data_IF_263393419705
#
_entry.id   IF_263393419705
#
_cell.length_a   1.000
_cell.length_b   1.000
_cell.length_c   1.000
_cell.angle_alpha   90.00
_cell.angle_beta   90.00
_cell.angle_gamma   90.00
#
_symmetry.space_group_name_H-M   'P 1'
#
loop_
_entity.id
_entity.type
_entity.pdbx_description
1 polymer ?
#
# COMPACT_ATOMS: atom_id res chain seq x y z
N UNK A 1 24.82 -37.49 -19.90
CA UNK A 1 24.62 -36.12 -21.17
C UNK A 1 23.28 -36.10 -19.36
N UNK A 2 23.62 -35.46 -18.62
CA UNK A 2 22.86 -34.21 -17.72
C UNK A 2 22.10 -33.06 -17.99
N UNK A 3 21.07 -33.76 -17.60
CA UNK A 3 19.65 -32.59 -17.90
C UNK A 3 20.03 -31.38 -16.71
N UNK A 4 20.95 -30.57 -17.34
CA UNK A 4 20.78 -28.74 -16.18
C UNK A 4 19.93 -28.79 -16.23
N UNK A 5 19.45 -29.04 -14.94
CA UNK A 5 18.37 -28.31 -13.83
C UNK A 5 17.45 -26.84 -14.83
N UNK A 6 16.71 -27.02 -15.07
CA UNK A 6 15.92 -25.60 -15.69
C UNK A 6 15.79 -25.05 -14.66
N UNK A 7 16.37 -24.32 -13.38
CA UNK A 7 16.50 -23.31 -12.94
C UNK A 7 16.85 -21.69 -13.33
N UNK A 8 15.17 -21.67 -13.78
CA UNK A 8 14.98 -20.30 -14.51
C UNK A 8 15.24 -19.14 -13.71
N UNK A 9 16.03 -18.66 -13.56
CA UNK A 9 16.31 -17.16 -12.92
C UNK A 9 15.33 -16.57 -13.32
N UNK A 10 14.27 -16.39 -12.45
CA UNK A 10 12.94 -15.71 -12.34
C UNK A 10 13.26 -14.09 -12.06
N UNK A 11 13.67 -13.31 -12.66
CA UNK A 11 14.06 -11.95 -12.71
C UNK A 11 11.98 -11.85 -12.61
N UNK A 12 12.03 -11.41 -11.65
CA UNK A 12 10.53 -10.40 -11.69
C UNK A 12 10.61 -9.04 -11.85
N UNK A 13 9.69 -8.56 -12.87
CA UNK A 13 9.30 -7.22 -13.04
C UNK A 13 9.02 -6.62 -11.51
N UNK A 14 9.19 -5.85 -10.90
CA UNK A 14 8.86 -5.39 -9.52
C UNK A 14 8.84 -4.02 -9.40
N UNK A 15 7.02 -3.46 -9.45
CA UNK A 15 6.82 -2.05 -9.21
C UNK A 15 7.05 -2.12 -7.39
N UNK A 16 7.70 -1.16 -7.04
CA UNK A 16 8.45 -1.44 -5.50
C UNK A 16 8.26 0.08 -5.42
N UNK A 17 7.30 0.45 -3.67
CA UNK A 17 7.57 1.39 -3.39
C UNK A 17 7.92 1.32 -2.01
N UNK A 18 8.51 2.48 -1.20
CA UNK A 18 9.08 2.50 -0.27
C UNK A 18 8.29 3.20 0.83
N UNK A 19 8.06 2.97 2.22
CA UNK A 19 7.35 3.97 3.29
C UNK A 19 9.00 3.97 4.42
N UNK A 20 9.49 5.11 4.75
CA UNK A 20 10.42 4.90 5.60
C UNK A 20 9.84 5.29 7.02
N UNK A 21 10.28 4.22 8.20
CA UNK A 21 9.71 4.37 9.44
C UNK A 21 10.92 5.33 10.11
N UNK A 22 9.81 6.75 10.31
CA UNK A 22 10.77 7.68 11.15
C UNK A 22 11.23 7.13 12.21
N UNK A 23 12.52 7.71 12.71
CA UNK A 23 13.59 7.06 13.54
C UNK A 23 13.84 5.60 13.91
N UNK A 24 14.02 5.29 12.54
CA UNK A 24 14.33 3.81 12.61
C UNK A 24 15.07 3.55 10.79
N UNK A 25 15.82 2.03 11.32
CA UNK A 25 16.88 1.57 10.16
C UNK A 25 15.40 0.58 9.44
N UNK A 26 14.27 0.54 9.20
CA UNK A 26 13.14 -0.34 8.45
C UNK A 26 12.49 0.50 8.08
N UNK A 27 12.27 -0.26 6.71
CA UNK A 27 11.39 0.64 6.15
C UNK A 27 10.11 -0.65 5.82
N UNK A 28 9.10 -0.14 5.50
CA UNK A 28 7.85 -0.52 4.96
C UNK A 28 8.08 -0.60 3.14
N UNK A 29 8.03 -2.12 2.48
CA UNK A 29 7.91 -2.15 1.31
C UNK A 29 6.59 -2.38 0.56
N UNK A 30 6.18 -1.44 -0.13
CA UNK A 30 4.66 -2.25 -1.22
C UNK A 30 5.21 -2.73 -2.59
N UNK A 31 4.81 -3.67 -2.90
CA UNK A 31 5.54 -4.08 -4.36
C UNK A 31 4.66 -4.74 -5.24
N UNK A 32 4.45 -4.89 -6.20
CA UNK A 32 3.38 -5.57 -7.28
C UNK A 32 4.28 -5.88 -8.47
N UNK A 33 5.06 -7.30 -8.29
CA UNK A 33 5.51 -7.96 -9.30
C UNK A 33 4.89 -9.10 -10.59
N UNK A 34 5.55 -9.01 -11.65
CA UNK A 34 4.82 -10.10 -12.70
C UNK A 34 6.29 -10.71 -13.02
N UNK A 35 5.62 -11.96 -13.27
CA UNK A 35 6.61 -12.95 -13.87
C UNK A 35 5.85 -13.79 -14.97
N UNK A 36 7.11 -15.17 -15.38
CA UNK A 36 6.33 -15.87 -16.23
C UNK A 36 5.65 -16.76 -15.78
N UNK A 37 4.61 -17.74 -17.04
CA UNK A 37 3.73 -18.01 -16.80
C UNK A 37 2.06 -17.30 -16.39
N UNK A 38 2.62 -15.71 -16.52
CA UNK A 38 1.13 -15.52 -16.06
C UNK A 38 1.16 -15.17 -14.68
N UNK A 39 2.34 -15.18 -13.95
CA UNK A 39 2.52 -15.20 -12.50
C UNK A 39 2.65 -13.90 -11.63
N UNK A 40 1.60 -13.48 -10.87
CA UNK A 40 1.33 -12.09 -10.07
C UNK A 40 1.51 -12.36 -9.00
N UNK A 41 2.56 -11.22 -8.26
CA UNK A 41 2.45 -11.90 -6.66
C UNK A 41 2.76 -10.08 -6.20
N UNK A 42 1.47 -9.36 -5.27
CA UNK A 42 1.92 -8.71 -4.55
C UNK A 42 1.80 -8.48 -3.16
N UNK A 43 2.61 -7.62 -2.45
CA UNK A 43 2.46 -7.66 -1.24
C UNK A 43 3.11 -6.46 -0.47
N UNK A 44 3.20 -6.70 1.21
CA UNK A 44 3.98 -5.51 1.66
C UNK A 44 5.41 -6.72 2.21
N UNK A 45 6.27 -5.90 2.48
CA UNK A 45 7.49 -6.02 3.33
C UNK A 45 8.26 -5.37 4.43
N UNK A 46 8.40 -5.74 5.90
CA UNK A 46 9.35 -5.08 6.77
C UNK A 46 10.76 -5.24 6.89
N UNK A 47 11.92 -4.84 5.83
CA UNK A 47 13.13 -4.79 6.07
C UNK A 47 13.83 -3.85 6.88
N UNK A 48 15.12 -3.77 6.66
CA UNK A 48 16.43 -3.12 7.16
C UNK A 48 16.62 -2.49 6.02
N UNK A 49 16.36 -0.71 5.78
CA UNK A 49 17.07 -0.47 4.90
C UNK A 49 18.26 -0.54 4.19
N UNK A 50 18.97 -0.97 5.15
CA UNK A 50 20.20 -1.11 4.50
C UNK A 50 20.47 -2.38 4.17
N UNK A 51 19.48 -3.82 4.07
CA UNK A 51 19.20 -4.74 3.20
C UNK A 51 18.60 -4.63 1.92
N UNK A 52 17.44 -3.66 2.10
CA UNK A 52 17.13 -3.32 0.84
C UNK A 52 15.82 -4.34 0.51
N UNK A 53 15.31 -3.84 -0.55
CA UNK A 53 14.60 -4.97 -1.30
C UNK A 53 15.12 -5.90 -2.20
N UNK A 54 15.05 -7.22 -1.91
CA UNK A 54 15.02 -7.71 -3.39
C UNK A 54 14.20 -9.01 -4.14
N UNK A 55 14.90 -9.48 -4.99
CA UNK A 55 14.87 -10.57 -6.65
C UNK A 55 13.86 -11.69 -5.39
N UNK A 56 14.36 -12.27 -4.16
CA UNK A 56 14.14 -12.72 -3.60
C UNK A 56 12.91 -12.77 -2.82
N UNK A 57 13.07 -11.78 -2.59
CA UNK A 57 11.69 -10.92 -1.45
C UNK A 57 10.41 -11.53 -2.31
N UNK A 58 10.36 -11.37 -3.52
CA UNK A 58 8.90 -11.19 -4.41
C UNK A 58 8.13 -12.62 -3.60
N UNK A 59 9.13 -13.93 -3.41
CA UNK A 59 7.91 -15.36 -3.26
C UNK A 59 7.85 -14.83 -1.56
N UNK A 60 7.93 -14.15 -0.55
CA UNK A 60 7.68 -14.42 0.54
C UNK A 60 7.23 -13.17 1.00
N UNK A 61 6.10 -13.35 1.03
CA UNK A 61 5.43 -12.14 1.93
C UNK A 61 5.40 -12.15 3.31
N UNK A 62 5.36 -11.03 3.81
CA UNK A 62 5.23 -10.73 5.64
C UNK A 62 3.35 -10.41 5.80
N UNK A 63 3.34 -11.26 6.32
CA UNK A 63 1.78 -10.90 7.05
C UNK A 63 0.59 -9.51 7.51
N UNK A 64 1.12 -8.73 6.54
CA UNK A 64 0.27 -7.29 6.85
C UNK A 64 0.17 -6.76 5.32
N UNK A 65 -1.33 -6.45 5.35
CA UNK A 65 -1.64 -5.86 4.14
C UNK A 65 -1.83 -4.33 4.33
N UNK A 66 -2.45 -4.14 5.11
CA UNK A 66 -2.65 -2.37 5.21
C UNK A 66 -1.71 -2.45 6.96
N UNK A 67 -1.63 -1.21 6.78
CA UNK A 67 -1.28 -0.45 8.29
C UNK A 67 -2.94 0.19 8.64
N UNK A 68 -3.22 0.18 10.19
CA UNK A 68 -3.63 0.76 10.73
C UNK A 68 -3.84 2.23 10.99
N UNK A 69 -2.38 2.64 11.38
CA UNK A 69 -1.45 3.69 11.88
C UNK A 69 -0.45 3.81 11.64
N UNK A 70 0.13 5.07 11.08
CA UNK A 70 1.63 5.46 10.42
C UNK A 70 2.33 4.73 11.56
N UNK A 71 3.21 3.73 10.97
CA UNK A 71 4.49 3.12 11.91
C UNK A 71 5.24 4.66 12.09
N UNK A 72 6.09 3.58 13.58
CA UNK A 72 6.87 4.43 13.73
C UNK A 72 7.61 2.86 14.62
N UNK A 73 9.33 3.87 14.79
CA UNK A 73 9.97 2.75 15.61
C UNK A 73 9.55 2.18 17.05
N UNK A 74 8.80 2.80 17.29
CA UNK A 74 8.06 2.06 18.82
C UNK A 74 6.30 1.43 18.70
N UNK A 75 5.92 1.23 17.38
CA UNK A 75 4.82 0.95 17.02
C UNK A 75 4.40 0.53 15.74
N UNK A 76 3.93 -0.86 15.25
CA UNK A 76 3.85 -1.41 13.77
C UNK A 76 2.32 -1.94 13.99
N UNK A 77 1.41 -1.25 13.23
CA UNK A 77 -0.30 -1.20 13.48
C UNK A 77 -0.46 -2.14 12.03
N UNK A 78 -0.98 -3.05 12.19
CA UNK A 78 -1.67 -3.31 10.53
C UNK A 78 -2.74 -4.86 10.79
N UNK A 79 -3.27 -5.35 9.62
CA UNK A 79 -4.05 -6.29 9.25
C UNK A 79 -3.46 -6.83 8.35
N UNK A 80 -3.87 -8.42 8.09
CA UNK A 80 -3.95 -8.66 7.76
C UNK A 80 -4.73 -9.66 7.22
N UNK A 81 -5.21 -9.38 5.77
CA UNK A 81 -5.91 -10.13 5.08
C UNK A 81 -5.92 -11.90 4.98
N UNK A 82 -6.49 -12.19 6.12
CA UNK A 82 -6.72 -14.33 5.86
C UNK A 82 -6.86 -14.03 4.50
N UNK A 83 -5.96 -14.50 3.60
CA UNK A 83 -6.35 -15.42 2.39
C UNK A 83 -6.22 -16.97 2.97
N UNK A 84 -6.70 -17.64 1.82
CA UNK A 84 -6.82 -19.09 1.61
C UNK A 84 -5.06 -19.70 1.42
N UNK A 85 -4.19 -18.65 1.00
CA UNK A 85 -2.31 -18.68 0.29
C UNK A 85 -1.78 -18.60 1.63
N UNK A 86 -1.30 -20.01 2.27
CA UNK A 86 -0.21 -20.01 3.78
C UNK A 86 1.02 -19.49 2.97
N UNK A 87 1.75 -18.50 2.38
CA UNK A 87 2.68 -18.21 2.22
C UNK A 87 3.63 -17.25 3.02
N UNK A 88 3.16 -16.30 4.01
CA UNK A 88 2.96 -15.56 4.32
C UNK A 88 3.93 -15.46 5.75
N UNK A 89 5.02 -14.86 6.24
CA UNK A 89 5.23 -14.68 7.43
C UNK A 89 5.22 -14.10 8.33
N UNK A 90 5.29 -14.01 9.42
CA UNK A 90 5.33 -13.08 10.28
C UNK A 90 6.23 -11.90 10.00
N UNK A 91 5.47 -10.26 10.64
CA UNK A 91 6.77 -9.65 10.03
C UNK A 91 8.10 -9.67 11.54
N UNK A 92 8.97 -9.18 10.70
CA UNK A 92 10.31 -9.25 11.87
C UNK A 92 10.12 -8.82 13.38
N UNK A 93 10.44 -8.87 14.00
CA UNK A 93 10.53 -8.40 15.14
C UNK A 93 11.78 -7.10 15.38
N UNK A 94 10.99 -6.02 15.84
CA UNK A 94 11.91 -4.72 15.70
C UNK A 94 12.26 -4.62 16.82
N UNK A 95 13.77 -4.48 17.22
CA UNK A 95 13.82 -4.47 18.95
C UNK A 95 13.17 -2.98 19.63
N UNK A 96 12.33 -2.57 20.59
CA UNK A 96 11.75 -1.84 20.96
C UNK A 96 10.26 -1.38 20.30
N UNK A 97 9.94 -2.25 19.14
CA UNK A 97 8.34 -1.52 18.26
C UNK A 97 7.85 -3.32 19.05
N UNK A 98 6.19 -2.19 19.18
CA UNK A 98 5.09 -3.41 19.74
C UNK A 98 5.11 -3.61 18.22
N UNK A 99 4.74 -4.62 17.52
CA UNK A 99 4.32 -5.29 16.42
C UNK A 99 2.81 -5.62 16.84
N UNK A 100 1.49 -5.15 16.25
CA UNK A 100 0.29 -5.64 16.32
C UNK A 100 -0.50 -5.77 14.80
N UNK A 101 0.08 -7.15 14.40
CA UNK A 101 -1.17 -7.48 13.18
C UNK A 101 -2.11 -8.65 13.81
N UNK A 102 -3.04 -7.91 13.20
CA UNK A 102 -4.60 -8.64 13.60
C UNK A 102 -5.58 -9.42 12.13
N UNK A 103 -5.67 -10.77 12.02
CA UNK A 103 -6.43 -11.46 11.09
C UNK A 103 -7.45 -10.50 11.03
N UNK A 104 -8.21 -10.64 9.70
CA UNK A 104 -9.57 -10.24 9.36
C UNK A 104 -9.69 -10.62 8.56
N UNK A 105 -11.30 -11.79 8.02
CA UNK A 105 -11.77 -11.74 6.73
C UNK A 105 -12.24 -10.58 5.96
N UNK A 106 -12.13 -10.66 5.03
CA UNK A 106 -12.89 -9.88 3.94
C UNK A 106 -14.47 -9.57 3.86
N UNK A 107 -14.66 -8.49 4.18
CA UNK A 107 -16.40 -8.49 3.98
C UNK A 107 -16.87 -8.59 2.60
N UNK A 108 -17.76 -9.71 1.94
CA UNK A 108 -17.86 -10.06 0.74
C UNK A 108 -19.56 -9.72 0.14
N UNK A 109 -20.06 -8.51 1.32
CA UNK A 109 -21.36 -8.41 0.86
C UNK A 109 -21.64 -8.08 -0.45
N UNK A 110 -22.90 -8.13 -1.13
CA UNK A 110 -22.93 -7.58 -2.57
C UNK A 110 -23.52 -6.36 -2.46
N UNK A 111 -22.91 -5.12 -2.59
CA UNK A 111 -22.89 -3.67 -2.68
C UNK A 111 -21.58 -3.31 -1.04
N UNK A 112 -20.64 -3.35 -1.38
CA UNK A 112 -19.47 -3.05 -0.19
C UNK A 112 -19.41 -1.61 0.09
N UNK A 113 -19.87 -0.95 1.19
CA UNK A 113 -19.36 0.34 1.28
C UNK A 113 -18.21 0.61 0.75
N UNK A 114 -17.24 0.29 0.84
CA UNK A 114 -15.71 -0.05 -0.14
C UNK A 114 -16.16 0.05 -1.88
N UNK A 115 -16.45 1.17 -2.20
CA UNK A 115 -16.48 1.39 -3.31
C UNK A 115 -15.28 1.70 -3.90
N UNK A 116 -14.24 1.27 -5.27
CA UNK A 116 -13.47 2.22 -5.78
C UNK A 116 -14.08 3.92 -6.39
N UNK A 117 -12.98 4.37 -5.43
CA UNK A 117 -13.40 6.64 -6.65
C UNK A 117 -12.20 6.41 -7.33
N UNK A 118 -12.24 7.38 -7.81
CA UNK A 118 -11.38 8.37 -8.79
C UNK A 118 -11.90 9.58 -8.89
N UNK A 119 -10.52 10.19 -8.92
CA UNK A 119 -10.67 11.84 -8.73
C UNK A 119 -9.38 12.18 -9.49
N UNK A 120 -9.59 13.99 -10.22
CA UNK A 120 -8.86 14.60 -10.47
C UNK A 120 -9.14 15.51 -9.11
N UNK A 121 -7.45 16.31 -8.92
CA UNK A 121 -7.39 17.27 -8.37
C UNK A 121 -6.83 18.59 -8.61
N UNK A 122 -6.78 19.72 -8.06
CA UNK A 122 -6.53 21.03 -8.06
C UNK A 122 -4.81 21.57 -7.52
N UNK A 123 -5.29 21.02 -6.06
CA UNK A 123 -4.37 21.47 -5.20
C UNK A 123 -4.08 20.36 -3.89
N UNK A 124 -3.81 20.33 -2.85
CA UNK A 124 -3.33 19.25 -1.56
C UNK A 124 -2.42 20.03 -0.84
N UNK A 125 -2.65 19.84 0.49
CA UNK A 125 -2.27 20.42 1.69
C UNK A 125 -1.80 18.61 2.36
N UNK A 126 -0.87 18.65 3.07
CA UNK A 126 -0.16 17.40 3.88
C UNK A 126 -0.08 18.18 4.93
N UNK A 127 -0.54 17.32 6.26
CA UNK A 127 0.25 17.31 7.43
C UNK A 127 0.57 15.90 7.87
N UNK A 128 0.84 16.20 9.42
CA UNK A 128 1.87 14.94 9.87
C UNK A 128 0.54 13.62 9.32
N UNK A 129 -0.44 13.81 9.46
CA UNK A 129 -0.78 12.77 9.50
C UNK A 129 -2.15 12.15 8.39
N UNK A 130 -2.35 13.44 7.45
CA UNK A 130 -3.38 13.39 6.54
C UNK A 130 -2.86 14.01 5.53
N UNK A 131 -3.71 13.85 4.07
CA UNK A 131 -3.14 14.95 2.79
C UNK A 131 -4.76 15.14 2.47
N UNK A 132 -4.56 16.43 2.57
CA UNK A 132 -6.08 16.90 1.86
C UNK A 132 -5.81 17.21 0.67
N UNK A 133 -7.10 16.85 -0.72
CA UNK A 133 -7.01 17.37 -1.75
C UNK A 133 -8.20 18.09 -1.86
N UNK A 134 -7.70 19.81 -2.83
CA UNK A 134 -9.28 20.57 -3.00
C UNK A 134 -9.36 20.35 -4.37
N UNK A 135 -10.71 20.65 -4.55
CA UNK A 135 -11.50 20.97 -5.91
C UNK A 135 -10.96 19.50 -6.81
N UNK A 136 -11.87 18.55 -6.14
CA UNK A 136 -11.65 16.95 -6.67
C UNK A 136 -13.01 16.74 -7.52
N UNK A 137 -12.58 16.39 -8.79
CA UNK A 137 -13.61 15.87 -9.83
C UNK A 137 -13.71 14.55 -9.85
N UNK A 138 -14.74 13.92 -9.88
CA UNK A 138 -14.68 12.50 -9.87
C UNK A 138 -14.94 12.08 -11.73
N UNK A 139 -13.71 10.97 -11.56
CA UNK A 139 -13.72 10.32 -13.07
C UNK A 139 -14.47 9.66 -13.39
N UNK A 140 -15.59 9.11 -12.72
CA UNK A 140 -16.92 8.53 -13.11
C UNK A 140 -18.60 9.10 -13.65
N UNK A 141 -18.99 9.01 -14.64
CA UNK A 141 -19.78 9.69 -15.05
C UNK A 141 -21.14 9.98 -14.18
N UNK A 142 -21.37 9.11 -13.32
CA UNK A 142 -22.12 9.50 -11.94
C UNK A 142 -21.80 9.64 -10.69
N UNK A 143 -20.65 10.11 -10.35
CA UNK A 143 -20.20 10.83 -9.95
C UNK A 143 -19.62 11.67 -9.20
N UNK A 144 -19.96 12.30 -7.67
CA UNK A 144 -19.60 13.18 -7.10
C UNK A 144 -18.36 13.51 -7.03
N UNK A 145 -18.48 15.07 -7.35
CA UNK A 145 -17.36 16.26 -6.90
C UNK A 145 -17.14 16.64 -5.77
N UNK A 146 -16.41 16.41 -5.18
CA UNK A 146 -15.72 17.50 -3.89
C UNK A 146 -14.87 18.46 -3.73
N UNK A 147 -15.24 19.18 -3.02
CA UNK A 147 -14.30 20.88 -2.70
C UNK A 147 -13.28 19.90 -1.75
N UNK A 148 -13.76 19.11 -0.94
CA UNK A 148 -12.39 18.78 -0.06
C UNK A 148 -12.37 17.19 -0.05
N UNK A 149 -11.18 16.54 -0.09
CA UNK A 149 -11.62 14.64 0.04
C UNK A 149 -9.88 14.57 1.16
N UNK A 150 -9.92 14.52 2.40
CA UNK A 150 -9.25 14.20 3.50
C UNK A 150 -8.63 13.06 3.38
N UNK A 151 -7.48 12.01 3.43
CA UNK A 151 -7.54 10.91 3.42
C UNK A 151 -5.93 11.08 4.42
N UNK A 152 -6.26 9.23 5.57
CA UNK A 152 -5.31 9.42 6.42
C UNK A 152 -4.02 8.78 5.93
N UNK A 153 -3.02 8.99 6.42
CA UNK A 153 -1.85 8.56 5.82
C UNK A 153 -1.04 7.08 6.21
N UNK A 154 -0.47 6.58 5.70
CA UNK A 154 -0.07 5.13 6.61
C UNK A 154 -0.04 4.37 4.98
N UNK A 155 -1.23 4.63 4.28
CA UNK A 155 -1.56 3.45 2.99
C UNK A 155 -1.34 4.29 1.60
N UNK A 156 -0.77 4.83 2.08
CA UNK A 156 -0.89 5.99 0.68
C UNK A 156 0.59 5.68 -0.32
N UNK A 157 0.48 5.46 -1.51
CA UNK A 157 1.28 5.60 -2.50
C UNK A 157 1.18 6.21 -3.41
N UNK A 158 2.24 6.65 -4.48
CA UNK A 158 2.55 7.31 -5.35
C UNK A 158 2.95 6.78 -6.64
N UNK A 159 2.45 6.65 -7.64
CA UNK A 159 2.50 6.32 -8.92
C UNK A 159 3.02 8.19 -9.77
N UNK A 160 4.77 7.74 -10.14
CA UNK A 160 5.12 8.85 -11.15
C UNK A 160 5.69 8.21 -12.59
N UNK A 161 6.14 9.54 -13.21
CA UNK A 161 6.52 9.79 -14.81
C UNK A 161 7.74 8.43 -14.60
N UNK A 162 7.85 8.03 -15.66
CA UNK A 162 9.46 7.66 -15.57
C UNK A 162 10.74 7.90 -15.50
N UNK A 163 11.12 8.90 -15.19
CA UNK A 163 11.91 9.50 -13.76
C UNK A 163 11.91 9.48 -12.70
N UNK A 164 10.73 9.30 -11.99
CA UNK A 164 10.37 9.26 -10.37
C UNK A 164 10.21 10.38 -10.09
N UNK A 165 10.26 11.72 -10.63
CA UNK A 165 10.33 12.70 -10.43
C UNK A 165 9.01 13.61 -10.50
N UNK A 166 8.12 13.22 -11.34
CA UNK A 166 6.68 13.58 -11.38
C UNK A 166 5.27 12.98 -11.18
N UNK A 167 4.71 13.50 -10.02
CA UNK A 167 3.23 12.66 -9.53
C UNK A 167 2.41 12.53 -10.53
N UNK A 168 2.01 10.81 -11.07
CA UNK A 168 0.47 10.93 -12.09
C UNK A 168 -0.09 10.32 -11.44
N UNK A 169 0.11 9.46 -10.07
CA UNK A 169 -1.17 8.98 -9.41
C UNK A 169 -0.57 9.03 -7.89
N UNK A 170 -1.88 9.22 -7.04
CA UNK A 170 -1.82 8.78 -5.67
C UNK A 170 -2.86 8.17 -5.28
N UNK A 171 -2.14 6.93 -5.30
CA UNK A 171 -3.67 5.99 -4.16
C UNK A 171 -3.59 5.73 -3.36
N UNK A 172 -4.70 5.57 -3.04
CA UNK A 172 -4.98 5.89 -1.11
C UNK A 172 -6.61 4.53 -0.80
N UNK A 173 -5.42 3.91 0.16
CA UNK A 173 -6.22 2.60 1.20
C UNK A 173 -6.53 2.74 1.83
N UNK A 174 -8.22 3.04 2.39
CA UNK A 174 -8.59 3.32 3.68
C UNK A 174 -9.13 1.68 4.45
N UNK A 175 -8.69 1.03 5.60
CA UNK A 175 -9.59 -0.04 5.83
C UNK A 175 -10.58 0.88 6.77
N UNK A 176 -11.77 0.29 6.55
CA UNK A 176 -13.12 0.34 7.06
C UNK A 176 -13.27 -1.15 8.14
N UNK A 177 -13.51 -1.03 9.27
CA UNK A 177 -14.40 -2.45 10.09
C UNK A 177 -15.40 -2.85 10.01
N UNK A 178 -16.18 -3.25 9.78
CA UNK A 178 -17.57 -3.54 9.07
C UNK A 178 -17.48 -4.82 10.47
N UNK A 179 -19.15 -4.82 11.10
CA UNK A 179 -19.72 -5.29 12.00
C UNK A 179 -20.33 -6.47 11.02
N UNK A 180 -20.63 -7.36 10.53
CA UNK A 180 -21.06 -8.66 9.66
C UNK A 180 -22.34 -8.97 10.77
N UNK A 181 -23.77 -8.35 10.35
CA UNK A 181 -24.87 -8.57 10.66
C UNK A 181 -25.59 -9.91 10.86
N UNK A 182 -24.81 -10.67 10.38
CA UNK A 182 -25.46 -12.45 10.71
C UNK A 182 -24.20 -12.80 11.54
N UNK A 183 -23.02 -12.83 11.31
CA UNK A 183 -22.20 -13.68 12.88
C UNK A 183 -21.91 -12.90 13.68
N UNK A 184 -21.73 -11.43 13.90
CA UNK A 184 -21.65 -10.71 14.35
C UNK A 184 -19.72 -9.57 14.59
N UNK A 185 -19.32 -10.52 14.01
CA UNK A 185 -17.88 -10.71 13.32
C UNK A 185 -17.01 -9.30 13.06
N UNK A 186 -16.35 -8.93 13.17
CA UNK A 186 -15.57 -7.72 12.43
C UNK A 186 -15.13 -7.93 11.23
N UNK A 187 -15.39 -7.77 10.30
CA UNK A 187 -14.65 -7.82 8.97
C UNK A 187 -14.11 -6.52 8.68
N UNK A 188 -13.18 -6.40 7.19
CA UNK A 188 -12.65 -5.33 6.53
C UNK A 188 -13.30 -4.80 4.93
N UNK A 189 -13.41 -4.22 4.86
CA UNK A 189 -13.16 -3.75 3.49
C UNK A 189 -12.40 -2.37 3.50
N UNK A 190 -11.46 -2.83 1.97
CA UNK A 190 -10.67 -1.09 2.15
C UNK A 190 -11.55 -0.50 1.03
N UNK A 191 -11.81 0.96 1.25
CA UNK A 191 -11.97 1.55 0.72
C UNK A 191 -11.06 2.63 -0.14
N UNK A 192 -10.53 2.17 -1.78
CA UNK A 192 -10.03 2.59 -2.72
C UNK A 192 -10.16 4.40 -3.39
N UNK A 193 -9.20 4.94 -2.96
CA UNK A 193 -9.37 6.16 -3.84
C UNK A 193 -7.82 6.11 -4.76
N UNK A 194 -8.36 6.61 -5.76
CA UNK A 194 -6.91 7.25 -6.75
C UNK A 194 -7.19 8.62 -7.13
N UNK A 195 -6.45 9.61 -7.13
CA UNK A 195 -5.74 11.14 -7.25
C UNK A 195 -5.08 11.49 -8.03
N UNK A 196 -5.36 11.79 -9.51
CA UNK A 196 -4.28 12.40 -10.49
C UNK A 196 -4.70 14.07 -10.67
N UNK A 197 -3.52 14.34 -10.68
CA UNK A 197 -2.88 15.81 -10.55
C UNK A 197 -3.71 16.53 -11.62
N UNK A 198 -4.69 17.52 -12.09
CA UNK A 198 -4.73 18.74 -13.19
C UNK A 198 -3.46 19.45 -13.40
N UNK A 199 -2.44 19.47 -12.61
CA UNK A 199 -1.32 20.15 -13.09
C UNK A 199 -0.26 19.28 -12.99
N UNK A 200 1.16 19.80 -12.98
CA UNK A 200 2.37 19.08 -12.41
C UNK A 200 2.69 19.30 -11.15
N UNK A 201 2.81 18.26 -10.50
CA UNK A 201 3.25 18.26 -8.75
C UNK A 201 4.59 17.15 -8.69
N UNK A 202 5.90 17.76 -8.16
CA UNK A 202 6.72 17.14 -8.30
C UNK A 202 6.62 15.86 -6.92
N UNK A 203 7.22 15.12 -6.94
CA UNK A 203 6.90 13.97 -5.70
C UNK A 203 7.78 14.70 -4.53
N UNK A 204 8.74 15.64 -4.91
CA UNK A 204 9.84 16.24 -3.51
C UNK A 204 8.39 17.25 -2.76
N UNK A 205 7.70 17.11 -3.57
CA UNK A 205 6.55 18.47 -2.55
C UNK A 205 5.50 17.29 -1.87
N UNK A 206 6.24 15.91 -1.67
CA UNK A 206 5.31 14.97 -0.54
C UNK A 206 6.61 14.85 0.27
N UNK A 207 6.32 14.69 1.56
CA UNK A 207 6.95 14.08 2.86
C UNK A 207 7.63 12.56 2.61
N UNK A 208 8.84 11.87 3.33
CA UNK A 208 8.74 10.90 3.33
C UNK A 208 8.23 9.55 3.84
N UNK A 209 7.46 10.77 4.66
CA UNK A 209 6.87 10.06 6.33
C UNK A 209 5.42 9.87 5.69
N UNK A 210 4.79 8.54 6.01
CA UNK A 210 3.39 8.06 6.23
C UNK A 210 3.54 7.88 4.66
N UNK A 211 4.15 7.53 3.51
CA UNK A 211 3.43 7.66 2.36
C UNK A 211 4.65 6.72 1.68
N UNK A 212 3.95 6.40 0.67
CA UNK A 212 4.98 5.11 0.11
C UNK A 212 5.57 5.82 -1.28
N UNK A 213 7.01 6.39 -1.74
CA UNK A 213 7.83 6.45 -2.62
C UNK A 213 7.77 5.43 -3.69
N UNK A 214 7.69 5.63 -5.19
CA UNK A 214 8.31 4.59 -5.36
C UNK A 214 10.08 4.98 -5.87
N UNK A 215 10.60 3.19 -5.81
CA UNK A 215 11.64 3.10 -5.72
C UNK A 215 12.27 2.24 -7.05
N UNK A 216 13.45 2.27 -7.33
CA UNK A 216 14.33 1.63 -8.44
C UNK A 216 15.27 1.51 -8.22
#
# INVERSE_FOLDING_TARGET
>A
MLCVSCFFSTSWDVELWEQKIENSNYSIYKFDAWGGRDSHVSGMKLLNAAEGFQQSDVMSGHQISYLTSIPSKHQIDGIFRDRIRARETPIPKIAGAINTIKSYEDFSGRNSECLYKAYTFQSFKEDRDHITFYTNESKFVDGTDYDEITVPKGNIYIMTDSTNTIVKRINCDHVKFITDSVTADIKICIDKKYFEPKHEIKLSEFTDYGIYKPVK
#
